data_IF_839185282603
#
_entry.id   IF_839185282603
#
_cell.length_a   1.000
_cell.length_b   1.000
_cell.length_c   1.000
_cell.angle_alpha   90.00
_cell.angle_beta   90.00
_cell.angle_gamma   90.00
#
_symmetry.space_group_name_H-M   'P 1'
#
loop_
_entity.id
_entity.type
_entity.pdbx_description
1 polymer ?
#
# COMPACT_ATOMS: atom_id res chain seq x y z
N UNK A 1 3.00 -54.29 16.37
CA UNK A 1 2.93 -54.29 17.59
C UNK A 1 4.37 -54.01 18.33
N UNK A 2 4.23 -52.84 18.94
CA UNK A 2 5.02 -51.91 19.95
C UNK A 2 4.74 -50.39 20.40
N UNK A 3 3.42 -50.74 20.43
CA UNK A 3 2.69 -49.74 21.43
C UNK A 3 3.43 -48.15 21.87
N UNK A 4 3.38 -46.90 21.47
CA UNK A 4 2.76 -46.13 22.52
C UNK A 4 3.77 -45.33 23.36
N UNK A 5 3.96 -44.22 23.64
CA UNK A 5 3.86 -43.14 24.40
C UNK A 5 4.35 -41.93 24.06
N UNK A 6 2.70 -40.69 24.55
CA UNK A 6 2.63 -39.80 24.92
C UNK A 6 3.66 -38.74 25.44
N UNK A 7 3.41 -37.65 24.43
CA UNK A 7 3.45 -36.17 25.56
C UNK A 7 2.72 -35.20 24.79
N UNK A 8 1.93 -35.07 25.53
CA UNK A 8 1.35 -33.67 24.84
C UNK A 8 1.75 -32.89 26.15
N UNK A 9 2.22 -31.50 25.48
CA UNK A 9 2.66 -30.67 25.90
C UNK A 9 1.77 -29.47 25.45
N UNK A 10 0.22 -29.57 26.49
CA UNK A 10 -0.49 -28.66 26.00
C UNK A 10 -0.15 -27.20 26.67
N UNK A 11 0.56 -26.38 26.29
CA UNK A 11 1.08 -25.11 26.62
C UNK A 11 0.05 -24.44 26.53
N UNK A 12 -0.29 -23.95 27.92
CA UNK A 12 -1.40 -22.98 28.36
C UNK A 12 -0.83 -21.59 27.19
N UNK A 13 -2.14 -21.56 26.36
CA UNK A 13 -2.00 -20.69 25.73
C UNK A 13 -2.93 -19.13 26.75
N UNK A 14 -1.44 -18.20 27.38
CA UNK A 14 -2.26 -17.12 27.82
C UNK A 14 -3.02 -16.31 27.04
N UNK A 15 -4.02 -16.28 27.22
CA UNK A 15 -4.87 -14.72 26.46
C UNK A 15 -4.05 -13.49 26.38
N UNK A 16 -3.47 -13.38 25.94
CA UNK A 16 -3.03 -12.02 25.47
C UNK A 16 -4.33 -11.00 25.46
N UNK A 17 -4.10 -9.97 26.18
CA UNK A 17 -5.17 -8.98 26.19
C UNK A 17 -4.47 -8.29 24.90
N UNK A 18 -6.19 -8.76 23.88
CA UNK A 18 -6.12 -7.84 22.38
C UNK A 18 -6.22 -6.49 23.02
N UNK A 19 -5.32 -5.84 22.19
CA UNK A 19 -5.86 -4.44 21.78
C UNK A 19 -6.99 -3.88 21.53
N UNK A 20 -8.21 -3.58 22.78
CA UNK A 20 -9.35 -3.19 22.20
C UNK A 20 -9.73 -2.29 21.20
N UNK A 21 -10.42 -2.72 20.58
CA UNK A 21 -10.91 -1.92 19.29
C UNK A 21 -11.40 -0.67 20.12
N UNK A 22 -10.77 0.25 19.18
CA UNK A 22 -11.08 2.18 19.94
C UNK A 22 -12.76 2.35 19.29
N UNK A 23 -13.58 1.66 19.37
CA UNK A 23 -14.70 1.74 19.53
C UNK A 23 -15.71 0.88 20.18
N UNK A 24 -15.67 0.29 21.32
CA UNK A 24 -16.40 -0.81 22.00
C UNK A 24 -18.06 -0.52 21.06
N UNK A 25 -18.51 -1.71 21.14
CA UNK A 25 -19.74 -2.35 20.63
C UNK A 25 -20.79 -1.38 21.91
N UNK A 26 -20.27 -0.86 23.18
CA UNK A 26 -20.72 -0.14 24.46
C UNK A 26 -20.79 1.22 24.05
N UNK A 27 -19.41 1.76 23.97
CA UNK A 27 -19.10 3.09 23.72
C UNK A 27 -20.37 3.78 22.46
N UNK A 28 -20.22 2.32 21.22
CA UNK A 28 -21.78 2.52 20.09
C UNK A 28 -23.34 2.81 21.13
N UNK A 29 -23.70 1.83 21.80
CA UNK A 29 -24.74 2.09 22.63
C UNK A 29 -24.66 3.35 23.29
N UNK A 30 -23.92 3.75 23.96
CA UNK A 30 -23.65 4.76 24.53
C UNK A 30 -24.01 6.12 23.79
N UNK A 31 -22.96 5.82 22.63
CA UNK A 31 -23.30 7.30 21.65
C UNK A 31 -24.80 7.13 21.55
N UNK A 32 -25.25 5.90 20.90
CA UNK A 32 -26.59 6.15 20.64
C UNK A 32 -28.06 6.46 21.18
N UNK A 33 -27.91 6.12 22.39
CA UNK A 33 -28.73 6.22 23.52
C UNK A 33 -28.57 7.71 23.64
N UNK A 34 -27.31 8.41 24.05
CA UNK A 34 -27.11 10.25 24.40
C UNK A 34 -27.43 11.04 23.16
N UNK A 35 -27.26 10.32 21.69
CA UNK A 35 -27.83 11.30 20.04
C UNK A 35 -28.84 10.76 20.42
N UNK A 36 -30.01 9.50 21.08
CA UNK A 36 -31.29 9.75 20.88
C UNK A 36 -32.19 10.68 21.82
N UNK A 37 -31.76 10.43 22.78
CA UNK A 37 -32.09 11.25 24.24
C UNK A 37 -32.21 12.60 23.92
N UNK A 38 -30.41 13.18 23.10
CA UNK A 38 -30.48 14.47 23.04
C UNK A 38 -31.31 15.13 22.05
N UNK A 39 -31.88 14.12 20.99
CA UNK A 39 -32.94 14.45 20.01
C UNK A 39 -33.60 14.72 20.38
N UNK A 40 -34.69 13.58 21.03
CA UNK A 40 -35.87 13.58 21.87
C UNK A 40 -35.88 14.61 22.74
N UNK A 41 -35.15 14.97 23.48
CA UNK A 41 -35.71 16.15 24.86
C UNK A 41 -35.15 17.55 23.64
N UNK A 42 -34.73 17.53 22.70
CA UNK A 42 -34.86 18.60 21.68
C UNK A 42 -35.74 19.04 20.85
N UNK A 43 -36.85 18.01 20.26
CA UNK A 43 -38.07 17.95 19.74
C UNK A 43 -39.11 18.34 20.90
N UNK A 44 -39.31 17.69 22.14
CA UNK A 44 -40.15 18.07 22.70
C UNK A 44 -39.84 19.73 23.87
N UNK A 45 -38.16 20.02 23.55
CA UNK A 45 -38.73 21.31 24.37
C UNK A 45 -38.92 22.48 23.33
N UNK A 46 -38.98 22.02 21.65
CA UNK A 46 -39.78 22.75 20.94
C UNK A 46 -40.95 23.30 20.43
N UNK A 47 -41.96 22.31 21.64
CA UNK A 47 -42.90 22.56 21.85
C UNK A 47 -43.59 22.60 23.37
N UNK A 48 -42.40 23.28 24.06
CA UNK A 48 -42.87 23.68 25.11
C UNK A 48 -42.06 25.19 25.52
N UNK A 49 -40.95 25.52 24.94
CA UNK A 49 -40.10 26.63 24.67
C UNK A 49 -40.33 27.85 23.92
N UNK A 50 -40.66 29.00 24.70
CA UNK A 50 -40.60 29.51 23.35
C UNK A 50 -38.97 30.22 23.24
N UNK A 51 -38.29 29.98 23.73
CA UNK A 51 -36.82 30.24 23.61
C UNK A 51 -36.23 29.28 22.44
N UNK A 52 -36.58 30.02 20.93
CA UNK A 52 -35.82 29.45 19.48
C UNK A 52 -34.77 29.33 19.60
N UNK A 53 -33.13 29.75 20.01
CA UNK A 53 -32.32 29.42 19.39
C UNK A 53 -31.72 28.48 20.50
N UNK A 54 -32.07 28.37 21.43
CA UNK A 54 -31.52 26.94 22.70
C UNK A 54 -31.80 25.56 21.73
N UNK A 55 -32.90 25.58 21.14
CA UNK A 55 -33.64 24.46 20.61
C UNK A 55 -33.11 24.11 19.44
N UNK A 56 -33.00 25.12 18.41
CA UNK A 56 -32.39 24.47 17.32
C UNK A 56 -30.42 24.03 17.36
N UNK A 57 -29.68 24.56 18.32
CA UNK A 57 -28.45 24.17 18.32
C UNK A 57 -28.58 22.28 18.69
N UNK A 58 -29.79 22.14 20.14
CA UNK A 58 -29.71 21.02 20.36
C UNK A 58 -30.48 19.79 19.03
N UNK A 59 -31.49 20.44 18.31
CA UNK A 59 -32.25 20.03 17.23
C UNK A 59 -30.66 19.23 16.23
N UNK A 60 -29.86 20.43 16.00
CA UNK A 60 -28.53 20.41 15.09
C UNK A 60 -27.69 18.87 15.85
N UNK A 61 -26.88 19.38 16.70
CA UNK A 61 -26.24 18.09 17.55
C UNK A 61 -26.85 16.86 17.50
N UNK A 62 -28.17 16.81 17.92
CA UNK A 62 -28.57 15.23 18.31
C UNK A 62 -29.43 14.81 16.67
N UNK A 63 -29.52 15.47 15.55
CA UNK A 63 -29.52 15.09 14.50
C UNK A 63 -28.22 14.55 14.01
N UNK A 64 -26.88 15.36 13.94
CA UNK A 64 -26.17 15.12 13.74
C UNK A 64 -25.24 13.76 14.17
N UNK A 65 -25.51 13.65 16.00
CA UNK A 65 -25.19 12.31 16.39
C UNK A 65 -25.51 10.87 15.99
N UNK A 66 -27.11 11.38 15.63
CA UNK A 66 -27.87 10.30 15.25
C UNK A 66 -27.04 9.65 13.60
N UNK A 67 -27.31 10.71 12.59
CA UNK A 67 -26.30 10.35 11.35
C UNK A 67 -25.05 9.83 11.92
N UNK A 68 -24.31 10.30 13.00
CA UNK A 68 -22.39 9.28 13.20
C UNK A 68 -23.16 7.56 13.82
N UNK A 69 -24.29 7.95 14.63
CA UNK A 69 -24.59 6.41 15.18
C UNK A 69 -25.27 5.74 13.74
N UNK A 70 -25.98 5.80 12.63
CA UNK A 70 -26.49 5.27 12.05
C UNK A 70 -25.47 4.95 10.74
N UNK A 71 -25.00 6.00 10.42
CA UNK A 71 -23.37 6.05 9.20
C UNK A 71 -22.56 5.26 10.13
N UNK A 72 -22.29 5.09 11.20
CA UNK A 72 -20.96 4.60 12.12
C UNK A 72 -20.80 3.57 11.30
N UNK A 73 -21.68 2.34 10.99
CA UNK A 73 -21.63 1.22 10.69
C UNK A 73 -21.17 1.47 8.84
N UNK A 74 -21.62 2.54 8.40
CA UNK A 74 -21.26 2.52 6.97
C UNK A 74 -20.58 3.48 6.62
N UNK A 75 -19.38 4.28 8.10
CA UNK A 75 -18.09 4.69 7.22
C UNK A 75 -16.52 3.84 7.36
N UNK A 76 -17.11 2.51 8.02
CA UNK A 76 -16.46 1.18 7.34
C UNK A 76 -16.45 0.87 6.68
N UNK A 77 -17.64 1.09 5.81
CA UNK A 77 -18.07 0.72 4.26
C UNK A 77 -18.00 1.52 3.79
N UNK A 78 -17.27 3.16 4.03
CA UNK A 78 -17.11 4.07 3.01
C UNK A 78 -15.49 3.96 2.34
N UNK A 79 -14.77 3.21 3.23
CA UNK A 79 -13.13 2.53 2.48
C UNK A 79 -13.38 1.47 1.40
N UNK A 80 -15.16 0.74 1.15
CA UNK A 80 -15.23 -0.24 0.15
C UNK A 80 -15.34 0.80 -1.07
N UNK A 81 -15.38 2.16 -1.33
CA UNK A 81 -15.30 3.07 -2.34
C UNK A 81 -13.94 3.69 -2.61
N UNK A 82 -13.23 3.69 -1.75
CA UNK A 82 -11.70 4.40 -2.07
C UNK A 82 -10.91 3.73 -2.53
N UNK A 83 -10.76 2.17 -2.82
CA UNK A 83 -10.27 1.45 -3.90
C UNK A 83 -10.62 1.52 -5.06
N UNK A 84 -11.93 1.97 -5.23
CA UNK A 84 -13.16 1.93 -6.56
C UNK A 84 -12.15 3.38 -7.05
N UNK A 85 -12.37 4.34 -5.72
CA UNK A 85 -12.17 5.57 -6.55
C UNK A 85 -10.90 5.75 -6.93
N UNK A 86 -10.05 5.35 -6.29
CA UNK A 86 -8.39 5.43 -6.78
C UNK A 86 -8.13 4.76 -8.53
N UNK A 87 -8.58 3.96 -8.25
CA UNK A 87 -8.81 2.70 -10.00
C UNK A 87 -9.35 3.96 -10.93
N UNK A 88 -10.45 4.61 -10.40
CA UNK A 88 -11.18 5.17 -11.35
C UNK A 88 -10.09 6.62 -11.68
N UNK A 89 -9.94 6.96 -10.25
CA UNK A 89 -8.88 8.15 -10.53
C UNK A 89 -7.62 7.81 -11.48
N UNK A 90 -7.13 6.71 -11.53
CA UNK A 90 -5.66 6.70 -12.92
C UNK A 90 -6.30 6.13 -13.68
N UNK A 91 -8.03 5.48 -13.78
CA UNK A 91 -7.80 5.72 -15.06
C UNK A 91 -8.74 6.90 -16.21
N UNK A 92 -9.09 7.67 -15.54
CA UNK A 92 -9.24 8.83 -15.48
C UNK A 92 -8.07 9.65 -15.98
N UNK A 93 -7.10 9.60 -15.10
CA UNK A 93 -5.77 10.10 -15.39
C UNK A 93 -5.05 9.72 -17.11
N UNK A 94 -5.57 8.44 -17.52
CA UNK A 94 -4.98 7.89 -18.55
C UNK A 94 -6.18 8.19 -19.46
N UNK A 95 -7.28 8.75 -19.67
CA UNK A 95 -8.51 9.15 -20.30
C UNK A 95 -7.95 10.35 -20.74
N UNK A 96 -8.09 11.70 -19.79
CA UNK A 96 -7.06 12.56 -19.66
C UNK A 96 -6.17 12.81 -20.69
N UNK A 97 -4.89 11.71 -20.53
CA UNK A 97 -3.73 11.63 -21.37
C UNK A 97 -4.24 11.30 -22.84
N UNK A 98 -4.84 10.21 -23.20
CA UNK A 98 -5.54 10.08 -24.55
C UNK A 98 -6.01 11.36 -25.10
N UNK A 99 -6.99 11.83 -24.41
CA UNK A 99 -7.52 13.36 -24.81
C UNK A 99 -6.73 14.33 -25.40
N UNK A 100 -5.70 14.43 -24.69
CA UNK A 100 -4.72 15.57 -25.25
C UNK A 100 -3.88 14.86 -25.97
N UNK A 101 -3.41 13.42 -26.18
CA UNK A 101 -2.69 12.84 -27.47
C UNK A 101 -3.41 13.00 -28.55
N UNK A 102 -5.12 12.68 -28.40
CA UNK A 102 -6.00 13.40 -29.73
C UNK A 102 -5.93 14.73 -30.02
N UNK A 103 -5.84 15.56 -29.06
CA UNK A 103 -5.72 17.23 -29.67
C UNK A 103 -4.37 17.62 -29.99
N UNK A 104 -3.42 16.53 -30.08
CA UNK A 104 -2.10 16.60 -30.17
C UNK A 104 -2.15 15.63 -32.11
N UNK A 105 -3.01 15.16 -32.23
CA UNK A 105 -3.36 14.21 -33.72
C UNK A 105 -2.65 12.80 -33.11
N UNK A 106 -2.20 12.59 -32.41
CA UNK A 106 -1.78 10.95 -32.04
C UNK A 106 -2.83 10.32 -31.76
N UNK A 107 -3.34 9.88 -32.20
CA UNK A 107 -4.18 8.85 -32.45
C UNK A 107 -4.17 7.47 -31.51
N UNK A 108 -2.95 7.00 -32.13
CA UNK A 108 -2.65 5.80 -31.78
C UNK A 108 -2.15 5.42 -30.45
N UNK A 109 -1.47 6.65 -29.83
CA UNK A 109 -1.32 6.73 -28.34
C UNK A 109 -2.97 6.64 -27.55
N UNK A 110 -3.75 7.47 -28.03
CA UNK A 110 -4.55 7.99 -27.36
C UNK A 110 -5.69 6.76 -27.55
N UNK A 111 -5.29 5.90 -28.70
CA UNK A 111 -6.05 4.63 -28.40
C UNK A 111 -5.76 3.43 -27.14
N UNK A 112 -4.46 3.65 -27.80
CA UNK A 112 -3.65 2.69 -26.28
C UNK A 112 -3.78 3.04 -24.90
N UNK A 113 -4.05 4.25 -24.93
CA UNK A 113 -4.10 4.78 -23.20
C UNK A 113 -5.58 4.47 -23.08
N UNK A 114 -6.62 4.66 -23.71
CA UNK A 114 -8.11 4.41 -23.27
C UNK A 114 -8.55 2.95 -23.36
N UNK A 115 -7.61 2.42 -23.80
CA UNK A 115 -7.50 0.23 -23.93
C UNK A 115 -6.48 0.46 -22.57
N UNK A 116 -5.67 0.47 -22.07
CA UNK A 116 -5.28 0.89 -21.12
C UNK A 116 -6.19 1.06 -19.78
N UNK A 117 -6.79 2.29 -19.70
CA UNK A 117 -7.75 2.68 -18.90
C UNK A 117 -9.07 1.73 -18.55
N UNK A 118 -9.75 0.86 -19.68
CA UNK A 118 -10.76 0.20 -19.65
C UNK A 118 -9.99 -0.87 -19.08
N UNK A 119 -8.80 -1.40 -19.29
CA UNK A 119 -8.43 -2.78 -18.61
C UNK A 119 -8.21 -2.76 -17.44
N UNK A 120 -7.60 -1.03 -16.62
CA UNK A 120 -7.60 -1.25 -15.46
C UNK A 120 -9.08 -1.69 -14.91
N UNK A 121 -9.56 -0.91 -14.86
CA UNK A 121 -11.07 -0.94 -14.31
C UNK A 121 -11.82 -1.65 -14.68
N UNK A 122 -12.04 -2.83 -16.06
CA UNK A 122 -12.65 -3.75 -15.84
C UNK A 122 -12.19 -5.11 -15.62
N UNK A 123 -11.18 -5.33 -15.31
CA UNK A 123 -10.36 -6.03 -14.41
C UNK A 123 -9.48 -6.49 -13.07
N UNK A 124 -8.71 -5.25 -13.16
CA UNK A 124 -8.01 -5.27 -11.34
C UNK A 124 -9.11 -5.08 -10.33
N UNK A 125 -9.80 -3.63 -10.63
CA UNK A 125 -11.21 -3.35 -9.78
C UNK A 125 -12.07 -4.57 -9.30
N UNK A 126 -12.65 -5.27 -10.10
CA UNK A 126 -13.55 -6.08 -9.44
C UNK A 126 -12.87 -7.33 -8.24
N UNK A 127 -11.74 -7.80 -8.82
CA UNK A 127 -10.42 -8.57 -7.90
C UNK A 127 -10.08 -7.89 -6.57
N UNK A 128 -9.86 -6.77 -7.13
CA UNK A 128 -9.13 -6.22 -5.90
C UNK A 128 -10.02 -6.14 -4.79
N UNK A 129 -11.51 -5.28 -4.96
CA UNK A 129 -12.60 -5.41 -4.12
C UNK A 129 -13.42 -6.45 -3.70
N UNK A 130 -12.95 -7.50 -3.99
CA UNK A 130 -13.39 -8.92 -3.40
C UNK A 130 -12.35 -9.49 -2.47
N UNK A 131 -11.00 -9.01 -3.03
CA UNK A 131 -9.80 -9.64 -1.54
C UNK A 131 -9.97 -8.23 -0.41
N UNK A 132 -10.45 -7.18 -0.72
CA UNK A 132 -11.17 -6.56 0.28
C UNK A 132 -12.33 -6.89 1.12
N UNK A 133 -12.88 -7.26 0.82
CA UNK A 133 -14.03 -8.01 0.72
C UNK A 133 -14.13 -9.06 2.27
N UNK A 134 -13.42 -9.93 1.54
CA UNK A 134 -12.94 -11.08 2.57
C UNK A 134 -12.05 -10.80 3.17
N UNK A 135 -11.03 -10.15 3.15
CA UNK A 135 -10.39 -9.32 4.11
C UNK A 135 -10.94 -8.82 5.68
N UNK A 136 -11.94 -7.49 5.23
CA UNK A 136 -12.75 -7.13 5.88
C UNK A 136 -14.02 -8.62 6.58
N UNK A 137 -14.45 -9.05 5.78
CA UNK A 137 -15.71 -9.88 6.29
C UNK A 137 -15.61 -10.89 7.59
N UNK A 138 -13.88 -11.79 7.22
CA UNK A 138 -13.85 -13.26 7.65
C UNK A 138 -12.83 -12.77 8.40
N UNK A 139 -13.17 -13.36 9.49
CA UNK A 139 -12.27 -13.30 10.84
C UNK A 139 -10.66 -14.25 10.54
N UNK A 140 -9.75 -13.42 10.86
CA UNK A 140 -8.21 -14.08 10.65
C UNK A 140 -8.16 -15.24 10.98
N UNK A 141 -7.48 -16.45 9.94
CA UNK A 141 -7.34 -18.04 10.64
C UNK A 141 -7.27 -18.40 8.94
N UNK A 142 -6.79 -20.03 9.23
CA UNK A 142 -6.46 -20.53 8.01
C UNK A 142 -7.18 -20.61 6.37
N UNK A 143 -9.02 -20.23 7.12
CA UNK A 143 -10.00 -20.54 5.50
C UNK A 143 -10.48 -19.11 5.09
N UNK A 144 -9.89 -18.18 5.94
CA UNK A 144 -9.79 -16.93 5.46
C UNK A 144 -8.38 -16.55 4.46
N UNK A 145 -7.36 -17.33 4.64
CA UNK A 145 -6.32 -17.21 4.12
C UNK A 145 -6.59 -17.69 2.66
N UNK A 146 -7.00 -19.20 2.78
CA UNK A 146 -7.26 -20.07 1.86
C UNK A 146 -8.58 -19.37 0.59
N UNK A 147 -9.10 -18.74 1.11
CA UNK A 147 -10.32 -17.74 0.45
C UNK A 147 -9.15 -16.51 -0.40
N UNK A 148 -8.50 -16.36 0.72
CA UNK A 148 -7.87 -14.81 -0.09
C UNK A 148 -6.77 -15.75 -1.58
N UNK A 149 -5.98 -16.53 -1.32
CA UNK A 149 -5.15 -17.22 -2.09
C UNK A 149 -6.05 -17.53 -3.34
N UNK A 150 -7.32 -18.32 -3.28
CA UNK A 150 -8.08 -18.34 -4.22
C UNK A 150 -8.07 -16.87 -5.24
N UNK A 151 -8.18 -16.07 -4.52
CA UNK A 151 -8.40 -14.55 -5.34
C UNK A 151 -6.94 -14.60 -6.06
N UNK A 152 -5.51 -14.46 -5.89
CA UNK A 152 -4.15 -14.91 -5.98
C UNK A 152 -4.33 -15.53 -7.14
N UNK A 153 -5.02 -17.11 -7.10
CA UNK A 153 -5.03 -17.84 -7.86
C UNK A 153 -5.50 -17.36 -9.39
N UNK A 154 -6.91 -16.79 -8.99
CA UNK A 154 -7.97 -16.30 -10.08
C UNK A 154 -6.75 -14.88 -11.14
N UNK A 155 -5.88 -14.05 -10.27
CA UNK A 155 -5.20 -13.31 -10.72
C UNK A 155 -4.07 -13.64 -11.85
N UNK A 156 -3.59 -14.58 -10.95
CA UNK A 156 -2.39 -15.85 -11.90
C UNK A 156 -2.96 -16.02 -13.30
N UNK A 157 -4.23 -16.47 -13.02
CA UNK A 157 -4.88 -17.11 -14.01
C UNK A 157 -5.11 -15.95 -15.10
N UNK A 158 -5.65 -14.98 -14.61
CA UNK A 158 -6.16 -13.81 -15.65
C UNK A 158 -4.63 -12.85 -16.01
N UNK A 159 -3.64 -12.92 -15.58
CA UNK A 159 -2.23 -12.75 -16.16
C UNK A 159 -2.02 -13.32 -16.46
N UNK A 160 -1.95 -14.50 -16.91
CA UNK A 160 -1.69 -15.37 -17.91
C UNK A 160 -2.40 -15.18 -19.65
N UNK A 161 -3.47 -14.19 -19.89
CA UNK A 161 -4.24 -14.39 -20.51
C UNK A 161 -4.30 -13.00 -21.28
N UNK A 162 -3.65 -12.06 -20.54
CA UNK A 162 -3.61 -10.66 -21.46
C UNK A 162 -2.90 -9.89 -21.39
N UNK A 163 -2.36 -9.34 -21.94
CA UNK A 163 -1.54 -7.88 -21.89
C UNK A 163 -1.60 -6.84 -21.00
N UNK A 164 -0.48 -6.38 -20.18
CA UNK A 164 -0.75 -5.40 -19.19
C UNK A 164 0.39 -4.65 -19.15
N UNK A 165 0.72 -3.47 -18.97
CA UNK A 165 1.68 -2.41 -18.86
C UNK A 165 2.21 -2.49 -17.45
N UNK A 166 3.87 -3.01 -17.71
CA UNK A 166 4.67 -2.82 -16.56
C UNK A 166 4.63 -1.88 -15.34
N UNK A 167 4.19 -0.38 -16.01
CA UNK A 167 4.38 0.88 -15.47
C UNK A 167 2.76 0.60 -14.29
N UNK A 168 1.86 0.33 -14.91
CA UNK A 168 0.52 0.63 -14.11
C UNK A 168 0.74 -0.54 -13.03
N UNK A 169 0.98 -1.71 -13.65
CA UNK A 169 1.39 -2.89 -12.48
C UNK A 169 2.08 -2.27 -11.14
N UNK A 170 3.16 -1.86 -11.72
CA UNK A 170 4.14 -1.26 -10.54
C UNK A 170 3.54 -0.31 -9.68
N UNK A 171 2.43 0.79 -10.50
CA UNK A 171 1.88 1.49 -9.62
C UNK A 171 0.89 1.53 -8.74
N UNK A 172 0.45 0.63 -8.85
CA UNK A 172 -0.50 -0.50 -8.08
C UNK A 172 0.23 -0.72 -6.65
N UNK A 173 1.44 -1.59 -7.36
CA UNK A 173 1.73 -2.22 -6.08
C UNK A 173 2.68 -1.05 -5.38
N UNK A 174 2.63 -0.21 -5.87
CA UNK A 174 3.47 1.56 -5.07
C UNK A 174 2.34 2.21 -3.94
N UNK A 175 1.34 2.56 -4.57
CA UNK A 175 0.25 3.73 -4.12
C UNK A 175 -1.11 3.19 -4.03
N UNK A 176 -1.03 1.27 -4.84
CA UNK A 176 -2.59 1.10 -4.44
C UNK A 176 -3.15 0.79 -3.56
N UNK A 177 -4.23 0.20 -3.58
CA UNK A 177 -4.88 -0.03 -2.12
C UNK A 177 -4.32 -1.47 -1.94
N UNK A 178 -4.42 -2.70 -0.68
CA UNK A 178 -4.47 -3.64 -0.18
C UNK A 178 -4.52 -4.65 -1.09
N UNK A 179 -5.99 -4.77 -2.04
CA UNK A 179 -6.20 -5.20 -3.15
C UNK A 179 -5.58 -5.06 -4.19
N UNK A 180 -4.88 -4.16 -4.67
CA UNK A 180 -4.46 -3.60 -6.34
C UNK A 180 -2.66 -4.17 -5.87
N UNK A 181 -2.48 -3.97 -4.54
CA UNK A 181 -0.67 -4.36 -4.49
C UNK A 181 -1.04 -6.00 -4.64
N UNK A 182 -2.22 -7.05 -3.87
CA UNK A 182 -1.44 -8.21 -3.92
C UNK A 182 -2.47 -8.69 -5.48
N UNK A 183 -3.21 -7.79 -6.66
CA UNK A 183 -2.97 -8.00 -7.54
C UNK A 183 -2.05 -7.61 -8.49
N UNK A 184 -1.24 -6.32 -8.04
CA UNK A 184 0.00 -6.75 -8.74
C UNK A 184 0.73 -7.57 -8.55
N UNK A 185 1.31 -8.13 -7.07
CA UNK A 185 1.61 -9.55 -6.64
C UNK A 185 1.46 -10.57 -7.35
N UNK A 186 0.78 -10.80 -7.50
CA UNK A 186 0.03 -12.09 -8.52
C UNK A 186 0.04 -11.95 -9.83
N UNK A 187 0.05 -10.86 -10.39
CA UNK A 187 0.20 -10.40 -11.81
C UNK A 187 1.83 -10.52 -12.22
N UNK A 188 3.15 -10.13 -11.25
CA UNK A 188 4.20 -10.01 -11.39
C UNK A 188 4.72 -11.51 -11.05
N UNK A 189 4.24 -12.41 -10.72
CA UNK A 189 4.51 -14.03 -10.06
C UNK A 189 4.45 -14.53 -11.61
N UNK A 190 3.57 -14.25 -12.28
CA UNK A 190 2.91 -15.19 -13.39
C UNK A 190 4.13 -14.34 -14.72
N UNK A 191 4.03 -13.30 -14.94
CA UNK A 191 4.94 -12.63 -15.98
C UNK A 191 6.14 -11.94 -15.44
N UNK A 192 7.05 -12.48 -15.89
CA UNK A 192 8.69 -11.75 -15.65
C UNK A 192 9.03 -10.44 -15.98
N UNK A 193 8.44 -10.10 -17.38
CA UNK A 193 8.36 -9.14 -17.66
C UNK A 193 7.80 -7.98 -16.88
N UNK A 194 7.06 -8.01 -16.17
CA UNK A 194 6.22 -7.61 -15.29
C UNK A 194 6.81 -7.02 -13.75
N UNK A 195 7.74 -7.94 -13.85
CA UNK A 195 8.61 -7.76 -12.23
C UNK A 195 9.64 -6.29 -12.18
N UNK A 196 9.39 -5.89 -11.15
CA UNK A 196 10.47 -4.66 -10.49
C UNK A 196 10.93 -5.16 -8.96
N UNK A 197 12.09 -5.20 -9.19
CA UNK A 197 13.10 -5.38 -8.14
C UNK A 197 12.73 -4.59 -6.59
N UNK A 198 12.97 -3.32 -6.92
CA UNK A 198 12.54 -2.02 -6.03
C UNK A 198 11.08 -2.21 -5.87
N UNK A 199 10.01 -2.07 -6.14
CA UNK A 199 8.86 -2.19 -5.79
C UNK A 199 8.54 -3.04 -5.51
N UNK A 200 8.81 -4.82 -5.53
CA UNK A 200 8.76 -5.50 -4.45
C UNK A 200 9.64 -6.01 -3.10
N UNK A 201 11.01 -5.04 -3.41
CA UNK A 201 11.75 -5.04 -2.04
C UNK A 201 10.99 -4.36 -1.13
N UNK A 202 10.35 -3.19 -1.46
CA UNK A 202 9.64 -2.15 -1.10
C UNK A 202 8.39 -2.74 -0.25
N UNK A 203 7.54 -3.47 -1.20
CA UNK A 203 6.49 -4.37 -0.86
C UNK A 203 6.99 -5.72 0.33
N UNK A 204 7.88 -6.39 0.69
CA UNK A 204 8.38 -6.90 1.62
C UNK A 204 8.89 -5.92 2.79
N UNK A 205 9.64 -5.30 2.85
CA UNK A 205 10.16 -4.20 3.67
C UNK A 205 9.12 -3.49 4.59
N UNK A 206 8.54 -2.93 3.65
CA UNK A 206 6.82 -2.23 4.21
C UNK A 206 5.27 -3.25 4.15
N UNK A 207 5.24 -4.02 4.17
CA UNK A 207 4.11 -4.86 3.98
C UNK A 207 3.09 -4.09 4.82
N UNK A 208 1.82 -4.03 3.99
CA UNK A 208 0.49 -3.66 5.06
C UNK A 208 0.05 -4.97 5.49
N UNK A 209 0.26 -5.96 5.27
CA UNK A 209 -0.51 -7.22 5.63
C UNK A 209 0.57 -8.35 5.94
N UNK A 210 0.75 -9.34 6.38
CA UNK A 210 0.98 -10.40 6.57
C UNK A 210 1.38 -11.07 5.69
N UNK A 211 0.38 -11.21 4.49
CA UNK A 211 -0.38 -11.59 3.55
C UNK A 211 -0.08 -10.77 2.39
N UNK A 212 0.42 -9.77 2.15
CA UNK A 212 1.03 -9.22 1.38
C UNK A 212 2.46 -9.35 1.54
N UNK A 213 2.96 -9.49 2.79
CA UNK A 213 4.29 -10.13 3.07
C UNK A 213 5.00 -11.40 2.70
N UNK A 214 3.82 -12.04 2.91
CA UNK A 214 4.11 -13.46 1.96
C UNK A 214 4.27 -13.34 0.75
N UNK A 215 3.46 -12.84 -0.41
CA UNK A 215 3.44 -12.80 -1.59
C UNK A 215 4.44 -12.27 -2.48
N UNK A 216 5.12 -11.39 -1.43
CA UNK A 216 5.76 -10.02 -1.71
C UNK A 216 7.54 -11.80 -1.75
N UNK A 217 7.61 -11.99 -0.40
CA UNK A 217 8.55 -12.90 -0.33
C UNK A 217 8.65 -14.42 -1.59
N UNK A 218 7.62 -14.91 -1.74
CA UNK A 218 6.98 -15.75 -2.89
C UNK A 218 7.46 -15.33 -4.03
N UNK A 219 7.51 -13.93 -4.66
CA UNK A 219 7.63 -13.26 -5.79
C UNK A 219 9.16 -13.16 -5.58
N UNK A 220 10.06 -12.92 -4.61
CA UNK A 220 11.54 -12.49 -4.64
C UNK A 220 12.70 -14.01 -4.50
N UNK A 221 11.55 -15.24 -4.60
CA UNK A 221 12.07 -16.39 -4.52
C UNK A 221 12.15 -16.53 -6.07
N UNK A 222 11.54 -16.31 -7.08
CA UNK A 222 11.22 -16.69 -8.00
C UNK A 222 12.38 -15.10 -9.41
N UNK A 223 12.42 -14.54 -8.31
CA UNK A 223 13.54 -13.58 -9.22
C UNK A 223 15.36 -13.62 -8.65
N UNK A 224 15.35 -14.31 -7.74
CA UNK A 224 17.14 -14.06 -6.81
C UNK A 224 17.62 -14.62 -7.70
N UNK A 225 17.63 -15.75 -8.25
CA UNK A 225 18.17 -16.41 -9.31
C UNK A 225 18.95 -15.30 -10.44
N UNK A 226 17.99 -14.15 -10.79
CA UNK A 226 18.35 -13.13 -11.87
C UNK A 226 18.96 -12.24 -11.41
N UNK A 227 19.22 -11.60 -10.18
CA UNK A 227 20.00 -10.32 -9.58
C UNK A 227 21.30 -10.29 -9.54
N UNK A 228 21.70 -9.15 -9.99
CA UNK A 228 22.90 -8.90 -9.80
C UNK A 228 23.26 -8.71 -8.37
N UNK A 229 25.04 -8.70 -7.74
CA UNK A 229 25.47 -8.82 -6.71
C UNK A 229 24.76 -7.35 -6.16
N UNK A 230 24.71 -6.18 -6.10
CA UNK A 230 23.91 -5.24 -5.86
C UNK A 230 22.66 -5.30 -5.30
N UNK A 231 22.04 -5.62 -5.93
CA UNK A 231 20.60 -5.59 -5.79
C UNK A 231 20.24 -7.21 -4.89
N UNK A 232 21.37 -8.41 -5.16
CA UNK A 232 21.19 -9.50 -3.41
C UNK A 232 21.63 -8.77 -2.50
N UNK A 233 22.61 -7.84 -2.29
CA UNK A 233 23.23 -7.32 -0.75
C UNK A 233 22.10 -6.74 -0.41
N UNK A 234 21.36 -6.05 -0.77
CA UNK A 234 19.79 -4.75 -0.70
C UNK A 234 19.12 -5.32 -0.08
N UNK A 235 18.74 -7.00 -0.92
CA UNK A 235 17.70 -7.98 -0.66
C UNK A 235 17.91 -9.17 0.90
N UNK A 236 19.66 -8.85 1.00
CA UNK A 236 19.75 -9.80 2.25
C UNK A 236 19.78 -9.05 3.60
N UNK A 237 20.11 -7.60 3.37
CA UNK A 237 19.80 -6.79 4.31
C UNK A 237 18.42 -6.52 4.47
N UNK A 238 17.59 -6.10 3.48
CA UNK A 238 16.24 -6.00 3.62
C UNK A 238 15.37 -7.29 4.07
N UNK A 239 15.68 -8.18 4.10
CA UNK A 239 15.17 -10.04 4.41
C UNK A 239 15.77 -9.86 6.10
N UNK A 240 16.65 -9.48 6.23
CA UNK A 240 17.12 -10.13 7.58
C UNK A 240 16.87 -8.66 8.70
N UNK A 241 16.68 -7.50 8.13
CA UNK A 241 16.11 -6.41 9.02
C UNK A 241 14.69 -6.74 9.47
N UNK A 242 14.04 -7.38 8.35
CA UNK A 242 12.41 -7.88 8.55
C UNK A 242 12.54 -9.06 9.76
N UNK A 243 13.62 -9.84 9.27
CA UNK A 243 13.44 -10.73 10.30
C UNK A 243 13.90 -10.40 12.01
N UNK A 244 14.68 -9.41 12.44
CA UNK A 244 14.63 -9.17 13.66
C UNK A 244 13.91 -8.17 14.15
N UNK A 245 12.91 -7.45 13.40
CA UNK A 245 11.24 -6.80 13.63
C UNK A 245 10.59 -7.93 14.31
N UNK A 246 10.08 -9.59 14.61
CA UNK A 246 9.34 -10.18 15.25
C UNK A 246 8.98 -10.83 14.19
N UNK A 247 8.79 -11.41 13.14
CA UNK A 247 8.29 -12.70 12.39
C UNK A 247 8.50 -13.33 13.19
N UNK A 248 7.55 -14.07 13.28
CA UNK A 248 7.37 -15.44 13.95
C UNK A 248 8.03 -16.39 13.63
N UNK A 249 8.51 -17.24 14.22
CA UNK A 249 9.03 -18.60 14.21
C UNK A 249 8.07 -19.80 13.78
N UNK A 250 8.51 -20.79 12.93
CA UNK A 250 8.26 -21.84 12.27
C UNK A 250 6.72 -21.07 11.84
N UNK A 251 6.86 -20.17 10.61
CA UNK A 251 5.76 -19.88 10.01
C UNK A 251 6.05 -20.05 8.35
N UNK A 252 5.44 -20.10 7.49
CA UNK A 252 5.97 -20.08 6.44
C UNK A 252 6.33 -19.09 5.30
N UNK A 253 6.26 -17.83 6.28
CA UNK A 253 6.97 -16.75 5.31
C UNK A 253 8.29 -16.37 5.89
N UNK A 254 8.70 -17.57 7.57
CA UNK A 254 10.11 -17.41 7.82
C UNK A 254 10.98 -18.65 7.13
N UNK A 255 10.43 -19.55 6.45
CA UNK A 255 10.88 -20.44 5.94
C UNK A 255 11.58 -20.04 4.61
N UNK A 256 10.55 -19.30 4.02
CA UNK A 256 10.85 -18.47 2.34
C UNK A 256 11.91 -17.80 2.80
N UNK A 257 12.18 -16.52 4.26
CA UNK A 257 13.07 -15.68 4.21
C UNK A 257 14.35 -16.32 4.69
N UNK A 258 14.40 -17.68 4.85
CA UNK A 258 15.64 -18.70 5.06
C UNK A 258 16.13 -19.00 4.09
N UNK A 259 15.45 -19.74 2.86
CA UNK A 259 15.62 -20.17 1.67
C UNK A 259 15.93 -18.97 1.07
N UNK A 260 15.57 -17.54 0.86
CA UNK A 260 15.63 -16.27 -0.02
C UNK A 260 17.48 -16.01 0.65
N UNK A 261 17.32 -16.10 1.87
CA UNK A 261 18.73 -15.72 1.97
C UNK A 261 20.04 -16.59 2.19
N UNK A 262 19.91 -17.65 1.96
CA UNK A 262 20.72 -18.93 1.44
C UNK A 262 21.18 -18.71 -0.03
N UNK A 263 20.02 -18.84 -1.00
CA UNK A 263 20.51 -18.68 -2.10
C UNK A 263 20.86 -17.81 -2.83
N UNK A 264 20.92 -16.15 -1.85
CA UNK A 264 21.38 -15.02 -2.29
C UNK A 264 23.11 -14.73 -1.83
N UNK A 265 23.28 -15.60 -0.82
CA UNK A 265 24.30 -15.55 -0.46
C UNK A 265 25.04 -16.66 -0.87
N UNK A 266 24.60 -17.83 -1.57
CA UNK A 266 25.34 -18.69 -2.30
C UNK A 266 25.96 -17.78 -3.79
N UNK A 267 24.82 -17.20 -4.65
CA UNK A 267 25.19 -16.34 -5.58
C UNK A 267 25.83 -14.95 -5.04
N UNK A 268 26.21 -14.80 -4.63
CA UNK A 268 27.02 -13.31 -3.76
C UNK A 268 28.39 -14.29 -4.11
N UNK A 269 28.91 -15.19 -3.26
CA UNK A 269 30.17 -15.65 -2.97
C UNK A 269 30.49 -16.34 -4.75
N UNK A 270 29.56 -17.29 -5.41
CA UNK A 270 29.77 -17.26 -6.95
C UNK A 270 30.37 -16.69 -7.87
N UNK A 271 29.75 -15.08 -7.68
CA UNK A 271 29.52 -13.77 -8.39
C UNK A 271 31.65 -13.85 -7.76
N UNK A 272 31.74 -13.41 -6.38
CA UNK A 272 33.45 -13.39 -6.02
C UNK A 272 34.41 -14.43 -6.47
N UNK A 273 34.20 -15.85 -6.94
CA UNK A 273 34.80 -16.95 -7.76
C UNK A 273 35.42 -16.74 -8.83
N UNK A 274 34.29 -16.04 -9.60
CA UNK A 274 34.25 -15.85 -11.28
C UNK A 274 34.91 -14.69 -11.38
N UNK A 275 34.71 -13.34 -10.71
CA UNK A 275 35.46 -12.14 -10.68
C UNK A 275 36.50 -12.26 -10.49
N UNK A 276 37.11 -13.64 -9.05
CA UNK A 276 38.74 -13.31 -8.66
C UNK A 276 39.61 -14.16 -9.92
N UNK A 277 38.65 -14.82 -10.44
CA UNK A 277 39.70 -15.99 -11.71
C UNK A 277 40.30 -15.45 -12.31
N UNK A 278 39.61 -13.62 -12.83
CA UNK A 278 40.15 -13.04 -14.38
C UNK A 278 41.47 -12.20 -14.05
N UNK A 279 41.21 -11.88 -12.82
CA UNK A 279 42.29 -11.13 -12.41
C UNK A 279 43.78 -10.85 -12.42
N UNK A 280 43.85 -11.65 -12.10
CA UNK A 280 45.38 -12.80 -11.56
C UNK A 280 46.16 -13.12 -12.95
N UNK A 281 45.92 -13.22 -14.54
CA UNK A 281 46.39 -13.85 -15.41
C UNK A 281 47.17 -13.00 -16.55
N UNK A 282 47.15 -11.47 -15.84
CA UNK A 282 48.02 -10.67 -16.69
C UNK A 282 49.36 -9.75 -16.13
N UNK A 283 49.42 -10.19 -14.91
CA UNK A 283 50.93 -10.11 -14.66
C UNK A 283 52.27 -10.73 -15.31
N UNK A 284 52.28 -10.58 -16.84
CA UNK A 284 53.08 -10.86 -17.67
C UNK A 284 54.42 -9.32 -17.11
N UNK A 285 55.55 -9.86 -16.77
CA UNK A 285 56.33 -9.97 -16.85
C UNK A 285 56.97 -8.32 -17.79
N UNK A 286 57.33 -7.07 -17.32
CA UNK A 286 57.30 -5.54 -17.73
C UNK A 286 58.59 -5.93 -17.27
N UNK A 287 59.41 -6.13 -17.18
CA UNK A 287 61.21 -5.76 -16.56
C UNK A 287 61.20 -4.70 -17.62
N UNK A 288 61.31 -3.36 -17.07
CA UNK A 288 62.43 -2.29 -18.03
C UNK A 288 61.90 -0.67 -17.43
N UNK A 289 63.48 -0.52 -16.58
CA UNK A 289 63.93 0.90 -16.90
C UNK A 289 63.30 1.89 -15.69
N UNK A 290 63.87 2.06 -14.51
CA UNK A 290 64.91 3.35 -13.78
C UNK A 290 64.13 4.32 -14.25
N UNK A 291 64.14 5.27 -13.27
CA UNK A 291 64.18 6.72 -13.16
C UNK A 291 63.79 7.87 -12.21
N UNK A 292 64.83 8.29 -10.94
CA UNK A 292 64.46 9.02 -10.31
C UNK A 292 63.54 9.91 -9.64
N UNK A 293 63.93 9.63 -8.18
CA UNK A 293 64.17 10.96 -7.42
C UNK A 293 63.48 12.44 -7.60
N UNK A 294 62.56 12.45 -5.93
CA UNK A 294 62.51 13.44 -5.53
C UNK A 294 61.48 15.22 -6.18
N UNK A 295 61.01 15.83 -4.84
CA UNK A 295 60.48 15.49 -4.16
C UNK A 295 59.60 16.63 -3.77
N UNK A 296 58.65 16.82 -2.57
CA UNK A 296 57.97 17.44 -1.88
C UNK A 296 56.67 18.67 -2.41
N UNK A 297 55.65 18.65 -1.44
CA UNK A 297 55.01 19.88 -1.25
C UNK A 297 53.53 19.21 -0.63
N UNK A 298 53.47 19.72 1.07
CA UNK A 298 52.57 19.61 1.80
C UNK A 298 51.80 21.86 1.50
N UNK A 299 50.71 22.18 1.48
CA UNK A 299 50.14 22.48 2.75
C UNK A 299 48.38 21.92 2.48
N UNK A 300 47.51 21.73 3.58
CA UNK A 300 47.87 22.42 4.55
C UNK A 300 45.68 21.97 4.85
N UNK A 301 45.31 22.61 5.88
CA UNK A 301 44.06 22.58 6.70
C UNK A 301 42.79 23.32 6.72
N UNK A 302 41.69 23.54 5.77
CA UNK A 302 40.31 24.45 6.07
C UNK A 302 39.10 23.48 5.06
N UNK A 303 38.32 23.15 5.17
CA UNK A 303 37.20 24.15 5.97
C UNK A 303 36.13 23.13 6.42
N UNK A 304 35.75 23.52 7.35
CA UNK A 304 34.11 22.69 7.65
C UNK A 304 33.11 23.99 7.22
N UNK A 305 32.40 23.30 6.57
CA UNK A 305 30.96 24.58 6.28
C UNK A 305 30.02 24.32 7.24
N UNK A 306 29.92 25.51 7.58
CA UNK A 306 28.77 25.65 9.07
C UNK A 306 27.20 25.49 7.88
N UNK A 307 26.63 24.74 8.88
CA UNK A 307 24.62 24.77 8.31
C UNK A 307 24.16 26.30 8.55
N UNK A 308 23.11 26.34 7.48
CA UNK A 308 22.73 27.07 7.50
C UNK A 308 20.95 26.58 8.37
N UNK A 309 20.43 27.85 9.44
CA UNK A 309 19.38 27.82 9.79
C UNK A 309 18.36 27.78 9.22
N UNK A 310 17.23 26.41 9.50
CA UNK A 310 15.99 26.74 9.30
C UNK A 310 15.30 27.12 10.14
N UNK A 311 14.34 28.73 9.71
CA UNK A 311 13.70 29.10 10.57
C UNK A 311 12.37 28.65 10.88
N UNK A 312 12.29 29.15 12.20
CA UNK A 312 10.53 28.51 13.02
C UNK A 312 9.89 29.02 11.83
N UNK A 313 8.88 27.94 11.38
CA UNK A 313 7.71 28.49 11.41
C UNK A 313 6.37 28.48 12.57
N UNK A 314 6.04 30.11 13.04
CA UNK A 314 5.31 30.14 14.05
C UNK A 314 3.95 30.03 12.96
N UNK A 315 2.76 29.74 14.59
CA UNK A 315 1.30 29.97 13.73
C UNK A 315 0.84 30.91 13.65
N UNK A 316 -0.10 30.81 12.54
CA UNK A 316 -0.90 32.01 12.56
C UNK A 316 -2.55 31.83 12.43
N UNK A 317 -3.11 31.71 13.13
CA UNK A 317 -4.63 32.04 12.52
C UNK A 317 -5.55 32.91 12.32
N UNK A 318 -5.90 32.90 10.98
CA UNK A 318 -6.74 33.49 10.62
C UNK A 318 -8.06 33.01 10.42
N UNK A 319 -9.11 34.28 11.12
CA UNK A 319 -10.62 33.98 11.16
C UNK A 319 -11.03 35.32 10.08
N UNK A 320 -11.98 35.25 9.11
CA UNK A 320 -12.97 36.35 8.69
C UNK A 320 -12.81 35.00 7.09
N UNK A 321 -15.04 35.13 7.07
CA UNK A 321 -16.15 35.98 7.53
C UNK A 321 -16.10 37.06 6.03
N UNK A 322 -16.59 36.08 5.37
CA UNK A 322 -17.68 36.66 4.06
C UNK A 322 -19.15 36.11 3.58
N UNK A 323 -20.07 36.56 4.25
CA UNK A 323 -21.32 36.42 3.81
C UNK A 323 -21.93 36.86 2.67
N UNK A 324 -23.02 36.63 2.07
CA UNK A 324 -23.79 37.27 1.36
C UNK A 324 -23.91 36.98 -0.09
N UNK A 325 -25.19 36.90 -0.71
CA UNK A 325 -26.61 37.15 -2.38
C UNK A 325 -25.96 36.10 -2.99
N UNK A 326 -27.67 35.36 -2.97
CA UNK A 326 -28.43 35.24 -3.76
C UNK A 326 -29.08 36.56 -3.91
N UNK A 327 -30.76 36.45 -5.12
CA UNK A 327 -30.69 35.83 -5.82
C UNK A 327 -31.22 36.68 -7.28
N UNK A 328 -31.15 36.14 -8.62
CA UNK A 328 -31.72 36.36 -9.48
C UNK A 328 -32.22 34.97 -10.50
N UNK A 329 -33.68 34.31 -10.27
CA UNK A 329 -34.61 35.03 -11.25
C UNK A 329 -34.93 35.64 -12.53
N UNK A 330 -34.47 34.92 -13.08
CA UNK A 330 -35.82 35.49 -14.58
C UNK A 330 -35.93 34.26 -15.61
N UNK A 331 -37.06 34.71 -16.01
CA UNK A 331 -37.34 33.95 -17.55
C UNK A 331 -38.11 32.69 -17.84
N UNK A 332 -39.52 33.20 -17.57
CA UNK A 332 -40.54 32.54 -18.11
C UNK A 332 -40.50 32.17 -19.59
N UNK A 333 -40.87 31.34 -20.48
CA UNK A 333 -40.81 31.67 -21.91
C UNK A 333 -42.18 30.04 -22.68
N UNK A 334 -42.85 31.15 -22.64
CA UNK A 334 -44.48 30.56 -23.63
C UNK A 334 -44.37 30.61 -24.70
N UNK A 335 -44.23 29.30 -25.70
CA UNK A 335 -44.95 29.92 -26.72
C UNK A 335 -45.05 28.94 -27.67
N UNK A 336 -46.31 28.40 -27.90
CA UNK A 336 -47.04 27.71 -28.95
C UNK A 336 -46.85 27.96 -30.54
N UNK A 337 -47.40 27.35 -31.44
CA UNK A 337 -48.75 27.01 -31.81
C UNK A 337 -49.20 25.63 -31.40
#
# INVERSE_FOLDING_TARGET
>A
MRDDHGRRRSGRNRPGAAPSSLLSPLLRGVLGVIGGGSFGTGVCAVFLTTNGTGTGVLLAIGAVLLVFALLGNRIESFEVGGASLRLRAAAAERYQLADASELAGDQDTADALRAEARSLLEFAGPIAAEYGAIRRSMRGGADRTAAMSGVVDDVRRLAAQRDFQPSAVREWLRGGTDGERVVALGMMQTRPELRDFDAVLAAVSRPRSPFEQYLGLVLISKMVDDLGPAELHRLTGTVAAQWDSGMRRGTDRRALADDIIHRASERITAWRTESGSGSGATAGTGAGADGAEAPGTTPGPSDTPRAPHEPHASSASETADARGQGPADDGAGTDAP
#
